data_IF_315873238347
#
_entry.id   IF_315873238347
#
_cell.length_a   1.000
_cell.length_b   1.000
_cell.length_c   1.000
_cell.angle_alpha   90.00
_cell.angle_beta   90.00
_cell.angle_gamma   90.00
#
_symmetry.space_group_name_H-M   'P 1'
#
loop_
_entity.id
_entity.type
_entity.pdbx_description
1 polymer ?
#
# COMPACT_ATOMS: atom_id res chain seq x y z
N UNK A 1 34.24 3.40 4.32
CA UNK A 1 33.86 2.55 3.33
C UNK A 1 32.94 1.79 3.20
N UNK A 2 31.37 2.31 3.26
CA UNK A 2 30.62 1.98 2.74
C UNK A 2 29.12 2.41 2.68
N UNK A 3 29.55 3.33 1.66
CA UNK A 3 28.26 4.00 0.69
C UNK A 3 27.46 3.24 0.30
N UNK A 4 25.95 2.85 0.55
CA UNK A 4 25.27 1.91 -0.32
C UNK A 4 24.25 3.24 -0.64
N UNK A 5 24.43 2.97 -1.88
CA UNK A 5 23.45 3.69 -3.19
C UNK A 5 22.48 3.66 -2.82
N UNK A 6 21.52 4.48 -2.65
CA UNK A 6 20.03 4.69 -2.53
C UNK A 6 18.86 4.25 -3.44
N UNK A 7 18.85 2.87 -3.54
CA UNK A 7 17.95 1.98 -4.28
C UNK A 7 16.49 3.23 -3.68
N UNK A 8 16.19 3.57 -4.63
CA UNK A 8 14.94 4.00 -4.78
C UNK A 8 13.40 3.46 -5.01
N UNK A 9 13.61 1.71 -4.86
CA UNK A 9 12.97 0.94 -4.86
C UNK A 9 12.58 0.49 -3.38
N UNK A 10 11.91 1.18 -2.54
CA UNK A 10 11.09 0.68 -0.86
C UNK A 10 10.18 -0.45 -1.59
N UNK A 11 10.20 -1.95 -0.65
CA UNK A 11 9.40 -2.42 -1.28
C UNK A 11 8.02 -2.14 -0.06
N UNK A 12 6.99 -3.07 -0.41
CA UNK A 12 5.96 -1.99 0.85
C UNK A 12 5.63 -3.70 1.21
N UNK A 13 5.50 -4.02 2.49
CA UNK A 13 5.12 -5.17 3.61
C UNK A 13 4.11 -4.74 3.03
N UNK A 14 3.26 -5.99 2.68
CA UNK A 14 1.39 -5.99 2.73
C UNK A 14 0.60 -6.42 4.00
N UNK A 15 1.84 -6.66 5.16
CA UNK A 15 1.19 -6.99 6.47
C UNK A 15 0.55 -5.46 7.09
N UNK A 16 2.20 -4.86 7.33
CA UNK A 16 2.22 -3.33 7.83
C UNK A 16 1.64 -1.91 7.08
N UNK A 17 2.06 -2.20 5.46
CA UNK A 17 2.28 -1.26 5.15
C UNK A 17 2.97 -0.69 4.65
N UNK A 18 4.29 -0.54 5.51
CA UNK A 18 5.22 -0.11 6.16
C UNK A 18 6.24 -0.07 4.80
N UNK A 19 7.28 0.93 4.74
CA UNK A 19 8.37 0.58 3.56
C UNK A 19 9.30 0.35 4.03
N UNK A 20 10.18 -0.86 3.53
CA UNK A 20 11.13 -2.01 3.48
C UNK A 20 12.12 -1.58 2.86
N UNK A 21 13.30 -1.34 3.45
CA UNK A 21 14.46 -1.25 2.55
C UNK A 21 15.20 -2.61 2.02
N UNK A 22 14.87 -3.14 0.51
CA UNK A 22 15.83 -4.36 0.45
C UNK A 22 17.11 -4.11 0.29
N UNK A 23 17.62 -4.59 1.37
CA UNK A 23 18.94 -4.75 1.94
C UNK A 23 19.42 -6.34 2.08
N UNK A 24 21.00 -6.21 2.61
CA UNK A 24 20.69 -7.89 2.62
C UNK A 24 20.35 -8.45 4.22
N UNK A 25 19.41 -7.49 4.90
CA UNK A 25 19.47 -7.68 6.40
C UNK A 25 17.46 -7.86 5.79
N UNK A 26 16.69 -7.49 5.05
CA UNK A 26 15.54 -7.77 4.79
C UNK A 26 15.20 -9.07 4.68
N UNK A 27 14.02 -9.14 5.42
CA UNK A 27 13.38 -10.54 5.74
C UNK A 27 12.50 -10.57 4.15
N UNK A 28 12.62 -11.73 3.65
CA UNK A 28 12.12 -11.94 2.33
C UNK A 28 11.15 -13.40 2.62
N UNK A 29 10.08 -13.40 1.93
CA UNK A 29 9.15 -14.71 1.72
C UNK A 29 8.91 -15.04 -0.20
N UNK A 30 9.15 -15.75 -0.88
CA UNK A 30 8.66 -16.13 -1.85
C UNK A 30 7.52 -17.10 -2.07
N UNK A 31 6.30 -16.65 -2.68
CA UNK A 31 5.02 -17.22 -2.77
C UNK A 31 4.46 -17.10 -4.13
N UNK A 32 3.70 -17.99 -4.45
CA UNK A 32 3.62 -18.33 -6.13
C UNK A 32 4.42 -17.42 -6.99
N UNK A 33 6.09 -17.67 -6.71
CA UNK A 33 7.02 -17.00 -7.58
C UNK A 33 7.10 -15.56 -7.97
N UNK A 34 6.64 -15.00 -6.36
CA UNK A 34 6.69 -13.94 -6.19
C UNK A 34 7.44 -13.88 -4.99
N UNK A 35 8.17 -12.42 -4.50
CA UNK A 35 9.34 -12.08 -3.85
C UNK A 35 8.87 -11.05 -2.65
N UNK A 36 8.13 -11.17 -1.68
CA UNK A 36 7.54 -10.26 -0.54
C UNK A 36 8.59 -10.05 0.55
N UNK A 37 8.88 -8.73 0.78
CA UNK A 37 9.53 -8.01 1.65
C UNK A 37 8.75 -7.82 3.04
N UNK A 38 9.38 -7.92 4.11
CA UNK A 38 8.77 -7.38 5.64
C UNK A 38 9.83 -6.81 6.62
N UNK A 39 9.22 -5.97 7.25
CA UNK A 39 9.99 -5.42 8.10
C UNK A 39 10.52 -5.72 9.24
N UNK A 40 9.49 -6.94 9.50
CA UNK A 40 10.38 -8.11 10.80
C UNK A 40 9.52 -9.47 10.83
N UNK A 41 10.30 -10.55 11.53
CA UNK A 41 9.49 -11.40 11.57
C UNK A 41 8.52 -12.24 11.42
N UNK A 42 7.81 -11.25 12.60
CA UNK A 42 6.45 -11.69 13.05
C UNK A 42 5.37 -11.01 11.59
N UNK A 43 5.94 -10.52 11.11
CA UNK A 43 5.22 -9.77 9.70
C UNK A 43 5.26 -10.76 8.79
N UNK A 44 6.71 -11.30 8.83
CA UNK A 44 6.47 -12.54 7.61
C UNK A 44 5.59 -13.88 8.67
N UNK A 45 5.90 -14.52 9.34
CA UNK A 45 4.86 -15.45 10.00
C UNK A 45 3.69 -14.97 9.74
N UNK A 46 2.67 -13.69 9.81
CA UNK A 46 1.53 -13.70 9.86
C UNK A 46 1.07 -13.63 8.30
N UNK A 47 2.05 -13.10 7.87
CA UNK A 47 2.14 -13.33 5.79
C UNK A 47 1.71 -14.71 5.77
N UNK A 48 2.95 -15.34 6.34
CA UNK A 48 2.67 -17.22 6.07
C UNK A 48 1.24 -17.89 6.63
N UNK A 49 0.78 -17.41 7.58
CA UNK A 49 -0.27 -17.61 8.08
C UNK A 49 -1.35 -17.66 7.18
N UNK A 50 -1.47 -16.66 6.75
CA UNK A 50 -2.57 -16.16 5.82
C UNK A 50 -1.94 -14.79 4.59
N UNK A 51 -1.55 -15.57 3.35
CA UNK A 51 -0.91 -14.69 2.65
C UNK A 51 -2.51 -14.27 1.96
N UNK A 52 -2.90 -14.64 1.35
CA UNK A 52 -4.70 -14.54 0.68
C UNK A 52 -5.12 -13.45 1.06
N UNK A 53 -5.13 -13.43 2.49
CA UNK A 53 -5.85 -12.25 3.16
C UNK A 53 -5.15 -10.61 3.05
N UNK A 54 -3.92 -10.73 2.88
CA UNK A 54 -2.50 -9.86 2.35
C UNK A 54 -2.37 -9.17 1.15
N UNK A 55 -2.70 -10.02 0.64
CA UNK A 55 -2.24 -9.84 -1.12
C UNK A 55 -3.56 -9.23 -1.86
N UNK A 56 -4.83 -9.46 -1.07
CA UNK A 56 -5.93 -8.56 -1.33
C UNK A 56 -5.57 -7.04 -1.16
N UNK A 57 -5.90 -5.98 -2.15
CA UNK A 57 -5.37 -4.50 -2.01
C UNK A 57 -6.87 -3.97 -1.20
N UNK A 58 -6.25 -3.78 -0.23
CA UNK A 58 -7.76 -3.03 0.88
C UNK A 58 -8.09 -1.83 -0.06
N UNK A 59 -8.91 -1.67 0.04
CA UNK A 59 -9.61 -0.44 -1.12
C UNK A 59 -9.68 0.83 -0.07
N UNK A 60 -8.11 1.47 -0.33
CA UNK A 60 -8.08 2.92 -0.01
C UNK A 60 -9.37 3.56 0.70
N UNK A 61 -9.47 3.40 2.48
CA UNK A 61 -10.65 4.42 2.90
C UNK A 61 -10.29 5.55 3.15
N UNK A 62 -11.14 6.12 1.66
CA UNK A 62 -11.35 7.45 1.56
C UNK A 62 -12.58 7.50 1.55
N UNK A 63 -13.35 7.61 2.44
CA UNK A 63 -14.87 8.05 2.60
C UNK A 63 -15.02 8.88 3.72
N UNK A 64 -13.78 9.41 4.48
CA UNK A 64 -13.93 10.52 5.31
C UNK A 64 -15.16 11.44 4.57
N UNK A 65 -14.77 13.15 4.97
CA UNK A 65 -15.71 14.43 5.00
C UNK A 65 -15.21 14.46 3.23
N UNK A 66 -14.46 14.27 2.64
CA UNK A 66 -14.60 14.00 1.10
C UNK A 66 -15.66 13.17 0.44
N UNK A 67 -16.22 11.92 0.89
CA UNK A 67 -16.68 11.54 0.23
C UNK A 67 -18.44 11.51 0.26
N UNK A 68 -18.53 12.73 1.64
CA UNK A 68 -19.94 13.23 1.67
C UNK A 68 -19.67 14.23 0.93
N UNK A 69 -18.63 15.26 0.76
CA UNK A 69 -18.45 16.23 -0.75
C UNK A 69 -19.04 16.33 -1.46
N UNK A 70 -18.33 15.04 -2.16
CA UNK A 70 -18.19 14.50 -3.80
C UNK A 70 -19.84 14.16 -3.64
N UNK A 71 -20.33 13.65 -2.99
CA UNK A 71 -22.08 13.20 -2.56
C UNK A 71 -22.58 14.24 -2.79
N UNK A 72 -22.84 15.64 -2.23
CA UNK A 72 -23.13 16.75 -2.16
C UNK A 72 -23.27 17.64 -3.60
N UNK A 73 -21.96 17.68 -4.01
CA UNK A 73 -21.50 18.43 -5.19
C UNK A 73 -22.65 17.72 -6.48
N UNK A 74 -21.90 16.15 -6.46
CA UNK A 74 -23.26 15.34 -7.22
C UNK A 74 -24.56 15.97 -7.24
N UNK A 75 -25.33 15.82 -6.88
CA UNK A 75 -26.40 16.00 -6.21
C UNK A 75 -26.54 17.65 -6.66
N UNK A 76 -25.65 18.43 -6.53
CA UNK A 76 -25.93 19.85 -6.51
C UNK A 76 -25.84 20.64 -7.98
N UNK A 77 -25.00 19.70 -8.45
CA UNK A 77 -24.55 20.06 -9.93
C UNK A 77 -25.25 18.77 -11.53
N UNK A 78 -25.73 17.82 -10.28
CA UNK A 78 -26.09 16.93 -11.44
C UNK A 78 -24.82 16.67 -12.43
N UNK A 79 -23.54 16.08 -12.09
CA UNK A 79 -22.35 15.92 -12.86
C UNK A 79 -22.00 17.25 -13.76
N UNK A 80 -22.43 18.20 -13.94
CA UNK A 80 -21.94 19.19 -14.66
C UNK A 80 -21.11 20.29 -14.20
N UNK A 81 -19.77 19.80 -14.21
CA UNK A 81 -18.69 20.94 -13.71
C UNK A 81 -18.89 22.19 -14.04
N UNK A 82 -18.01 22.67 -12.60
CA UNK A 82 -18.44 25.10 -13.34
C UNK A 82 -17.97 25.34 -14.54
N UNK A 83 -18.90 25.82 -15.17
CA UNK A 83 -18.64 26.21 -16.79
C UNK A 83 -17.38 27.45 -16.35
N UNK A 84 -16.53 27.20 -16.58
CA UNK A 84 -15.41 29.01 -16.28
C UNK A 84 -16.37 30.12 -17.62
N UNK A 85 -16.33 31.06 -17.08
CA UNK A 85 -16.73 32.03 -17.90
C UNK A 85 -16.00 32.71 -18.60
#
# INVERSE_FOLDING_TARGET
>A
MKHQAPTNGKAIDPVCGMAVAPGKAAIITTIKGQTYYFCAEGCRKAFEKNPQKFLEPKPEKHKGIWGRYLDRLEKSTGGKGMKCH
#
